data_IF_284699033396
#
_entry.id   IF_284699033396
#
_cell.length_a   1.000
_cell.length_b   1.000
_cell.length_c   1.000
_cell.angle_alpha   90.00
_cell.angle_beta   90.00
_cell.angle_gamma   90.00
#
_symmetry.space_group_name_H-M   'P 1'
#
loop_
_entity.id
_entity.type
_entity.pdbx_description
1 polymer ?
#
# COMPACT_ATOMS: atom_id res chain seq x y z
N UNK A 1 2.92 -7.11 1.50
CA UNK A 1 4.32 -6.11 2.20
C UNK A 1 6.07 -7.20 1.89
N UNK A 2 6.33 -6.38 1.53
CA UNK A 2 7.48 -7.02 1.86
C UNK A 2 9.04 -6.95 2.77
N UNK A 3 9.96 -7.60 3.07
CA UNK A 3 11.27 -6.52 4.11
C UNK A 3 11.72 -5.76 3.48
N UNK A 4 11.73 -5.00 4.08
CA UNK A 4 13.19 -4.17 3.57
C UNK A 4 15.15 -4.44 4.42
N UNK A 5 15.49 -4.67 3.24
CA UNK A 5 16.66 -5.12 3.64
C UNK A 5 17.47 -3.79 4.28
N UNK A 6 18.41 -4.05 5.21
CA UNK A 6 18.89 -3.06 6.16
C UNK A 6 19.79 -2.38 5.37
N UNK A 7 20.23 -2.73 4.32
CA UNK A 7 21.33 -1.99 3.56
C UNK A 7 20.64 -0.79 2.66
N UNK A 8 19.23 -0.95 2.80
CA UNK A 8 18.30 -0.13 1.58
C UNK A 8 17.69 0.65 2.94
N UNK A 9 17.67 0.67 4.05
CA UNK A 9 16.92 0.93 5.27
C UNK A 9 17.38 2.39 6.00
N UNK A 10 17.15 3.34 6.28
CA UNK A 10 17.72 4.13 6.83
C UNK A 10 18.51 4.51 8.04
N UNK A 11 17.75 2.97 8.80
CA UNK A 11 18.59 2.65 10.09
C UNK A 11 19.28 1.87 10.21
N UNK A 12 19.86 1.21 8.73
CA UNK A 12 20.44 0.10 8.86
C UNK A 12 20.46 -1.18 8.70
N UNK A 13 18.99 -1.73 9.29
CA UNK A 13 18.46 -3.12 9.72
C UNK A 13 17.43 -3.14 8.85
N UNK A 14 16.96 -4.40 9.05
CA UNK A 14 15.97 -5.15 8.63
C UNK A 14 14.77 -4.34 9.13
N UNK A 15 13.39 -4.11 8.00
CA UNK A 15 12.64 -3.70 8.30
C UNK A 15 11.06 -4.68 7.77
N UNK A 16 10.09 -4.89 8.31
CA UNK A 16 8.92 -5.46 7.32
C UNK A 16 8.10 -4.02 6.97
N UNK A 17 7.68 -3.89 5.83
CA UNK A 17 6.68 -3.17 5.40
C UNK A 17 5.08 -3.04 5.56
N UNK A 18 4.70 -2.33 6.46
CA UNK A 18 3.72 -2.72 6.76
C UNK A 18 2.51 -2.39 6.12
N UNK A 19 3.17 -1.44 4.43
CA UNK A 19 1.98 -1.55 3.60
C UNK A 19 2.06 -2.78 2.97
N UNK A 20 0.61 -2.90 2.55
CA UNK A 20 0.24 -3.96 1.15
C UNK A 20 0.97 -3.76 -0.01
N UNK A 21 1.40 -4.71 -0.61
CA UNK A 21 2.55 -4.37 -1.80
C UNK A 21 1.67 -5.30 -2.94
N UNK A 22 1.52 -4.81 -3.78
CA UNK A 22 0.61 -5.88 -5.31
C UNK A 22 1.96 -5.61 -6.18
N UNK A 23 2.37 -7.07 -6.57
CA UNK A 23 2.74 -7.38 -8.07
C UNK A 23 2.25 -7.87 -9.12
N UNK A 24 1.47 -6.57 -9.97
CA UNK A 24 0.99 -6.67 -11.19
C UNK A 24 1.43 -6.47 -11.93
N UNK A 25 0.59 -7.07 -13.23
CA UNK A 25 1.27 -6.23 -14.77
C UNK A 25 1.32 -4.91 -15.14
N UNK A 26 2.23 -4.88 -16.01
CA UNK A 26 2.31 -3.40 -15.97
C UNK A 26 0.86 -2.95 -16.61
N UNK A 27 0.60 -1.37 -16.83
CA UNK A 27 -0.19 -1.16 -17.42
C UNK A 27 -1.61 -1.47 -16.50
N UNK A 28 -1.75 -1.97 -15.14
CA UNK A 28 -3.20 -2.11 -14.22
C UNK A 28 -2.83 -0.69 -13.84
N UNK A 29 -4.40 -0.49 -13.80
CA UNK A 29 -4.89 0.84 -13.32
C UNK A 29 -5.08 0.72 -11.77
N UNK A 30 -4.33 1.42 -11.01
CA UNK A 30 -4.48 1.99 -9.71
C UNK A 30 -5.87 3.12 -9.42
N UNK A 31 -6.23 2.86 -7.92
CA UNK A 31 -7.60 3.24 -7.52
C UNK A 31 -7.27 4.05 -6.57
N UNK A 32 -8.18 4.89 -6.29
CA UNK A 32 -8.12 5.76 -4.97
C UNK A 32 -8.65 4.86 -4.03
N UNK A 33 -8.44 4.63 -2.76
CA UNK A 33 -9.02 3.57 -1.78
C UNK A 33 -9.64 4.30 -1.24
N UNK A 34 -10.03 5.87 -1.33
CA UNK A 34 -10.87 6.67 -0.22
C UNK A 34 -11.67 7.70 -1.18
N UNK A 35 -12.38 7.95 -0.91
CA UNK A 35 -13.14 9.48 -1.45
C UNK A 35 -12.64 10.86 -0.57
N UNK A 36 -12.20 11.68 -1.52
CA UNK A 36 -11.46 12.90 -0.44
C UNK A 36 -11.08 14.02 -1.49
N UNK A 37 -10.06 13.89 -1.74
CA UNK A 37 -9.19 15.30 -2.10
C UNK A 37 -7.53 15.25 -2.07
N UNK A 38 -7.48 15.25 -3.04
CA UNK A 38 -5.70 14.67 -3.35
C UNK A 38 -4.42 16.25 -2.63
N UNK A 39 -3.97 15.79 -1.78
CA UNK A 39 -3.24 16.70 -0.56
C UNK A 39 -1.57 16.79 -1.18
N UNK A 40 -1.35 15.92 -1.61
CA UNK A 40 0.06 15.55 -2.27
C UNK A 40 0.15 14.71 -3.40
N UNK A 41 1.05 14.90 -3.77
CA UNK A 41 2.03 14.21 -5.33
C UNK A 41 3.79 13.48 -5.53
N UNK A 42 4.18 13.42 -4.23
CA UNK A 42 5.26 13.63 -4.06
C UNK A 42 6.15 12.36 -5.29
N UNK A 43 7.23 13.06 -5.66
CA UNK A 43 7.77 12.18 -6.50
C UNK A 43 9.08 10.85 -5.21
N UNK A 44 8.90 9.64 -5.39
CA UNK A 44 9.41 9.03 -4.89
C UNK A 44 10.93 8.55 -5.38
N UNK A 45 12.11 8.16 -4.46
CA UNK A 45 13.03 8.08 -5.00
C UNK A 45 13.26 6.95 -6.18
N UNK A 46 12.04 6.12 -6.64
CA UNK A 46 12.03 5.56 -7.84
C UNK A 46 11.52 5.99 -9.07
N UNK A 47 11.24 7.14 -8.62
CA UNK A 47 10.92 8.63 -10.14
C UNK A 47 9.10 8.58 -10.00
N UNK A 48 8.74 7.21 -9.77
CA UNK A 48 7.38 6.84 -9.47
C UNK A 48 6.83 8.32 -8.57
N UNK A 49 5.35 7.82 -8.20
CA UNK A 49 4.82 9.17 -7.89
C UNK A 49 3.79 8.43 -6.54
N UNK A 50 3.36 8.51 -5.48
CA UNK A 50 2.77 8.38 -4.70
C UNK A 50 1.52 9.90 -4.70
N UNK A 51 0.43 9.00 -4.51
CA UNK A 51 -0.85 9.97 -4.28
C UNK A 51 -1.52 9.82 -3.50
N UNK A 52 -1.17 10.86 -2.50
CA UNK A 52 -1.72 11.56 -0.95
C UNK A 52 -3.22 11.95 -1.03
N UNK A 53 -4.04 11.16 -0.36
CA UNK A 53 -5.34 11.48 -0.51
C UNK A 53 -5.59 11.84 1.50
N UNK A 54 -6.49 12.92 1.15
CA UNK A 54 -7.08 13.91 2.40
C UNK A 54 -8.22 14.21 2.73
N UNK A 55 -9.09 14.28 3.86
CA UNK A 55 -10.42 15.35 3.73
C UNK A 55 -10.78 15.93 2.87
N UNK A 56 -9.70 16.95 3.04
CA UNK A 56 -10.13 18.26 2.83
C UNK A 56 -8.61 18.94 1.92
N UNK A 57 -7.98 17.87 1.13
CA UNK A 57 -6.81 18.02 0.31
C UNK A 57 -5.64 18.91 1.12
N UNK A 58 -5.69 19.11 2.58
CA UNK A 58 -4.60 19.14 3.40
C UNK A 58 -3.44 18.57 3.79
N UNK A 59 -2.33 18.46 3.94
CA UNK A 59 -1.83 17.53 4.52
C UNK A 59 -1.72 17.31 6.35
N UNK A 60 -2.12 16.58 6.69
CA UNK A 60 -3.39 15.90 7.99
C UNK A 60 -2.20 14.93 8.63
N UNK A 61 -2.77 14.34 10.25
CA UNK A 61 -1.96 13.29 10.73
C UNK A 61 -2.67 12.05 9.84
N UNK A 62 -3.74 12.10 9.54
CA UNK A 62 -4.05 10.81 8.47
C UNK A 62 -4.36 10.86 6.91
N UNK A 63 -3.30 10.53 6.44
CA UNK A 63 -3.38 10.33 4.87
C UNK A 63 -3.10 9.07 4.26
N UNK A 64 -4.48 8.77 3.44
CA UNK A 64 -4.18 7.60 2.61
C UNK A 64 -3.59 7.43 1.61
N UNK A 65 -2.97 6.72 1.07
CA UNK A 65 -1.68 6.88 -0.09
C UNK A 65 -1.71 5.41 -1.01
N UNK A 66 -1.53 5.62 -2.45
CA UNK A 66 -0.98 4.22 -3.28
C UNK A 66 0.07 5.16 -3.74
N UNK A 67 1.50 4.19 -3.88
CA UNK A 67 2.70 4.83 -4.12
C UNK A 67 2.80 3.47 -5.53
N UNK A 68 4.00 4.02 -5.97
CA UNK A 68 4.45 3.25 -7.30
C UNK A 68 3.69 3.89 -8.40
N UNK A 69 3.44 4.84 -8.44
CA UNK A 69 2.14 5.53 -9.87
C UNK A 69 2.86 5.78 -11.09
N UNK A 70 2.60 5.52 -12.35
CA UNK A 70 2.62 6.39 -12.98
C UNK A 70 1.69 7.19 -13.98
N UNK A 71 1.91 7.74 -14.76
CA UNK A 71 0.45 8.22 -15.85
C UNK A 71 -0.67 8.85 -14.81
N UNK A 72 -0.02 9.55 -13.91
CA UNK A 72 -1.59 10.12 -13.18
C UNK A 72 -2.33 10.85 -13.94
N UNK A 73 -3.76 10.51 -13.08
CA UNK A 73 -4.94 10.94 -13.86
C UNK A 73 -5.68 11.83 -13.00
N UNK A 74 -4.89 12.37 -11.58
CA UNK A 74 -5.64 13.37 -10.86
C UNK A 74 -4.37 14.52 -10.65
N UNK A 75 -4.95 15.51 -9.88
CA UNK A 75 -3.48 16.40 -9.79
C UNK A 75 -3.69 16.83 -7.98
N UNK A 76 -3.03 17.26 -7.30
CA UNK A 76 -2.98 18.30 -6.20
C UNK A 76 -4.36 19.14 -6.41
N UNK A 77 -4.97 19.03 -4.64
CA UNK A 77 -6.58 19.83 -5.49
C UNK A 77 -7.54 19.35 -6.05
N UNK A 78 -7.68 18.17 -6.82
CA UNK A 78 -8.79 17.40 -7.40
C UNK A 78 -9.17 16.74 -6.29
N UNK A 79 -10.61 16.66 -6.20
CA UNK A 79 -11.93 15.43 -5.40
C UNK A 79 -11.60 14.49 -6.31
N UNK A 80 -11.66 13.27 -5.50
CA UNK A 80 -11.44 11.76 -5.67
C UNK A 80 -12.84 10.68 -5.14
N UNK A 81 -13.07 10.07 -5.45
CA UNK A 81 -13.98 8.84 -4.90
C UNK A 81 -13.29 7.94 -4.80
N UNK A 82 -13.81 6.86 -4.01
CA UNK A 82 -12.83 5.72 -3.56
C UNK A 82 -13.41 4.78 -4.80
N UNK A 83 -12.55 3.76 -5.42
CA UNK A 83 -12.18 3.40 -6.85
C UNK A 83 -12.33 4.34 -7.52
N UNK A 84 -11.78 5.69 -7.82
CA UNK A 84 -11.58 6.15 -9.36
C UNK A 84 -10.40 5.98 -9.37
N UNK A 85 -10.44 5.98 -10.68
CA UNK A 85 -9.00 5.73 -11.80
C UNK A 85 -8.14 6.93 -11.26
N UNK A 86 -6.68 6.52 -10.73
CA UNK A 86 -5.58 7.59 -9.98
C UNK A 86 -4.82 7.81 -11.12
N UNK A 87 -4.08 6.81 -11.70
CA UNK A 87 -2.94 6.28 -12.34
C UNK A 87 -2.84 5.38 -12.82
N UNK A 88 -1.54 5.01 -12.85
CA UNK A 88 -1.15 3.06 -13.13
C UNK A 88 0.18 2.85 -12.65
N UNK A 89 0.08 1.40 -12.58
CA UNK A 89 1.40 0.76 -11.68
C UNK A 89 2.68 0.90 -12.49
N UNK A 90 3.74 1.21 -11.62
CA UNK A 90 5.16 1.68 -11.84
C UNK A 90 5.83 0.51 -11.88
N UNK A 91 7.28 0.38 -12.75
CA UNK A 91 7.98 -1.06 -12.53
C UNK A 91 8.38 -0.65 -11.47
N UNK A 92 8.47 0.39 -10.63
CA UNK A 92 9.19 0.59 -9.44
C UNK A 92 10.60 0.97 -9.45
N UNK A 93 11.23 1.41 -10.51
CA UNK A 93 12.13 1.39 -11.10
C UNK A 93 13.34 0.22 -11.04
N UNK A 94 12.48 -0.64 -11.79
CA UNK A 94 12.91 -2.11 -12.29
C UNK A 94 12.84 -2.56 -11.03
N UNK A 95 12.21 -2.62 -9.88
CA UNK A 95 11.97 -3.47 -8.55
C UNK A 95 10.90 -4.57 -8.63
N UNK A 96 10.46 -4.43 -9.87
CA UNK A 96 9.63 -5.69 -10.09
C UNK A 96 9.66 -6.50 -11.43
N UNK A 97 9.29 -7.58 -11.07
CA UNK A 97 9.81 -8.86 -12.05
C UNK A 97 9.66 -8.12 -14.15
N UNK A 98 10.09 -8.37 -14.80
CA UNK A 98 9.65 -8.03 -16.34
C UNK A 98 8.70 -7.95 -16.84
N UNK A 99 7.63 -6.92 -16.82
CA UNK A 99 6.46 -6.72 -17.05
C UNK A 99 5.56 -6.83 -16.42
N UNK A 100 5.77 -6.72 -14.76
CA UNK A 100 5.07 -6.32 -13.85
C UNK A 100 5.35 -5.03 -13.11
N UNK A 101 5.20 -4.51 -12.47
CA UNK A 101 5.01 -3.65 -11.40
C UNK A 101 4.44 -3.82 -10.32
N UNK A 102 4.70 -2.93 -9.35
CA UNK A 102 4.92 -2.90 -7.85
C UNK A 102 4.04 -1.38 -7.59
N UNK A 103 2.37 -1.94 -6.75
CA UNK A 103 2.06 -0.50 -5.97
C UNK A 103 1.45 -1.24 -4.81
N UNK A 104 1.84 0.30 -3.87
CA UNK A 104 1.54 -0.02 -2.24
C UNK A 104 0.46 0.56 -1.77
N UNK A 105 -0.48 0.19 -1.12
CA UNK A 105 -1.89 0.80 -0.71
C UNK A 105 -0.93 1.28 1.21
N UNK A 106 -1.21 2.30 1.48
CA UNK A 106 -0.81 2.77 2.72
C UNK A 106 -1.70 3.56 3.66
N UNK A 107 -1.30 3.86 4.79
CA UNK A 107 -2.09 5.30 5.51
C UNK A 107 -0.25 5.89 6.19
N UNK A 108 -0.23 6.62 5.32
CA UNK A 108 0.64 7.99 6.35
C UNK A 108 0.20 8.68 7.37
N UNK A 109 0.70 7.99 8.55
CA UNK A 109 0.49 8.38 9.98
C UNK A 109 1.64 10.06 10.07
N UNK A 110 0.97 10.95 10.27
CA UNK A 110 1.58 12.49 10.45
C UNK A 110 3.01 12.22 11.72
N UNK A 111 3.44 13.16 12.06
CA UNK A 111 4.38 13.72 13.07
C UNK A 111 5.48 14.42 12.60
N UNK A 112 6.56 14.62 13.28
CA UNK A 112 7.97 15.35 12.91
C UNK A 112 8.34 14.28 11.21
N UNK A 113 8.05 13.14 11.94
CA UNK A 113 8.78 12.20 10.92
C UNK A 113 7.10 10.87 10.70
N UNK A 114 6.56 11.15 9.59
CA UNK A 114 5.55 10.62 9.46
C UNK A 114 5.69 9.10 9.09
N UNK A 115 4.62 7.87 9.59
CA UNK A 115 5.19 6.22 9.61
C UNK A 115 3.80 5.76 8.62
N UNK A 116 4.39 5.18 8.04
CA UNK A 116 3.30 3.88 7.15
C UNK A 116 2.97 2.91 8.31
N UNK A 117 1.98 2.97 8.15
CA UNK A 117 0.91 2.24 9.10
C UNK A 117 0.30 0.91 7.67
N UNK A 118 -0.10 -0.46 8.19
CA UNK A 118 -1.04 -1.53 8.05
C UNK A 118 -2.37 -0.74 8.00
N UNK A 119 -2.78 0.10 6.73
CA UNK A 119 -4.47 0.19 6.15
C UNK A 119 -5.41 -1.06 7.24
N UNK A 120 -4.75 -2.55 6.85
CA UNK A 120 -5.93 -3.06 7.34
C UNK A 120 -5.94 -3.30 9.15
N UNK A 121 -5.68 -2.51 9.09
CA UNK A 121 -5.50 -2.37 11.50
C UNK A 121 -6.83 -1.46 11.38
N UNK A 122 -7.33 -0.46 10.19
CA UNK A 122 -7.79 0.73 10.61
C UNK A 122 -9.33 0.55 9.30
N UNK A 123 -9.62 -0.42 9.16
CA UNK A 123 -10.55 -1.31 8.12
C UNK A 123 -11.92 -0.50 9.13
N UNK A 124 -12.99 0.14 8.76
CA UNK A 124 -14.57 0.02 9.38
C UNK A 124 -14.89 -1.06 9.64
N UNK A 125 -15.50 -1.43 11.05
CA UNK A 125 -16.41 -2.57 11.15
C UNK A 125 -17.20 -3.08 10.06
N UNK A 126 -18.13 -2.14 9.48
CA UNK A 126 -19.12 -2.70 8.25
C UNK A 126 -18.29 -3.81 7.47
N UNK A 127 -16.52 -3.86 7.00
CA UNK A 127 -16.30 -4.70 6.19
C UNK A 127 -15.15 -5.30 6.85
N UNK A 128 -14.50 -4.98 7.82
CA UNK A 128 -13.21 -5.57 8.47
C UNK A 128 -13.52 -7.29 8.44
N UNK A 129 -14.58 -8.07 9.00
CA UNK A 129 -14.74 -8.99 8.90
C UNK A 129 -14.97 -10.13 7.73
N UNK A 130 -15.24 -9.34 6.87
CA UNK A 130 -15.53 -10.05 5.14
C UNK A 130 -14.45 -10.10 4.58
N UNK A 131 -13.42 -8.29 5.08
CA UNK A 131 -12.34 -8.72 4.71
C UNK A 131 -11.40 -9.74 4.34
N UNK A 132 -11.01 -9.77 6.14
CA UNK A 132 -10.59 -10.37 7.13
C UNK A 132 -10.64 -12.47 6.99
N UNK A 133 -11.64 -12.41 6.50
CA UNK A 133 -12.47 -13.76 5.71
C UNK A 133 -11.84 -14.24 4.40
N UNK A 134 -11.94 -13.14 3.73
CA UNK A 134 -11.45 -13.01 2.28
C UNK A 134 -9.68 -13.36 1.90
N UNK A 135 -9.06 -12.38 2.87
CA UNK A 135 -7.74 -13.08 2.92
C UNK A 135 -7.15 -13.91 3.54
N UNK A 136 -8.16 -14.43 4.71
CA UNK A 136 -7.71 -16.08 4.80
C UNK A 136 -7.77 -17.06 4.53
N UNK A 137 -9.01 -17.15 3.39
CA UNK A 137 -9.39 -17.83 2.61
C UNK A 137 -8.25 -17.88 1.41
N UNK A 138 -8.16 -16.78 0.75
CA UNK A 138 -7.10 -16.32 0.04
C UNK A 138 -5.65 -17.22 0.16
N UNK A 139 -5.16 -16.83 1.45
CA UNK A 139 -3.77 -17.48 1.96
C UNK A 139 -4.16 -19.02 1.67
N UNK A 140 -5.16 -19.61 2.15
CA UNK A 140 -5.16 -20.65 2.81
C UNK A 140 -5.72 -21.66 0.96
N UNK A 141 -6.22 -20.80 0.39
CA UNK A 141 -6.35 -21.26 -1.09
C UNK A 141 -4.61 -21.63 -1.78
N UNK A 142 -4.40 -20.89 -1.74
CA UNK A 142 -2.89 -20.38 -2.69
C UNK A 142 -1.93 -21.57 -1.66
N UNK A 143 -2.22 -21.71 -0.16
CA UNK A 143 -1.21 -22.37 -0.08
C UNK A 143 -1.09 -23.74 -0.36
N UNK A 144 -2.83 -24.01 -0.30
CA UNK A 144 -3.08 -25.56 -0.84
C UNK A 144 -2.70 -25.67 -2.57
N UNK A 145 -3.05 -24.57 -3.32
CA UNK A 145 -2.50 -24.51 -4.50
C UNK A 145 -1.26 -25.04 -5.18
N UNK A 146 -0.70 -24.38 -4.41
CA UNK A 146 1.10 -24.49 -4.38
C UNK A 146 1.99 -25.46 -3.42
N UNK A 147 1.07 -26.65 -2.46
CA UNK A 147 1.25 -27.47 -2.35
C UNK A 147 2.47 -26.87 -0.61
N UNK A 148 1.97 -26.19 -0.12
CA UNK A 148 2.81 -25.49 0.99
C UNK A 148 2.62 -24.46 1.98
N UNK A 149 2.06 -24.66 3.48
CA UNK A 149 1.11 -25.03 3.87
C UNK A 149 1.84 -24.04 5.42
N UNK A 150 3.35 -22.94 5.27
CA UNK A 150 3.68 -22.35 5.59
C UNK A 150 3.77 -21.10 5.49
N UNK A 151 3.50 -20.75 4.34
CA UNK A 151 3.72 -19.24 3.95
C UNK A 151 2.52 -18.13 4.73
N UNK A 152 1.93 -18.41 4.85
CA UNK A 152 1.29 -17.66 5.91
C UNK A 152 0.80 -17.77 7.72
N UNK A 153 0.70 -17.14 8.26
CA UNK A 153 0.30 -17.31 9.49
C UNK A 153 -1.34 -17.47 9.49
N UNK A 154 -1.99 -17.90 9.48
CA UNK A 154 -3.39 -17.58 9.41
C UNK A 154 -3.85 -17.46 10.98
N UNK A 155 -3.02 -17.67 12.15
CA UNK A 155 -3.47 -17.01 13.46
C UNK A 155 -3.56 -15.32 13.42
N UNK A 156 -2.91 -14.73 12.71
CA UNK A 156 -2.68 -13.40 12.85
C UNK A 156 -4.19 -12.28 12.89
N UNK A 157 -4.58 -11.66 14.07
CA UNK A 157 -5.55 -10.92 14.07
C UNK A 157 -5.66 -9.92 12.49
N UNK A 158 -4.79 -9.58 12.35
CA UNK A 158 -5.18 -8.55 11.08
C UNK A 158 -4.29 -9.28 9.96
N UNK A 159 -4.80 -9.54 9.21
CA UNK A 159 -4.42 -10.79 7.85
C UNK A 159 -3.96 -9.70 7.19
N UNK A 160 -3.22 -9.87 6.01
CA UNK A 160 -2.76 -8.98 4.82
C UNK A 160 -1.22 -7.70 4.71
N UNK A 161 -1.39 -8.06 6.41
CA UNK A 161 0.15 -7.29 6.84
C UNK A 161 1.19 -7.65 6.83
N UNK A 162 2.21 -7.81 7.03
CA UNK A 162 3.42 -8.69 7.32
C UNK A 162 3.49 -7.87 8.64
N UNK A 163 3.53 -6.85 9.36
CA UNK A 163 3.71 -5.97 10.28
C UNK A 163 2.94 -5.15 10.67
N UNK A 164 2.38 -4.80 12.30
CA UNK A 164 1.53 -3.76 12.78
C UNK A 164 2.60 -2.76 13.41
N UNK A 165 3.74 -3.17 13.00
CA UNK A 165 4.85 -1.87 13.76
C UNK A 165 4.99 -1.60 12.57
N UNK A 166 4.93 0.71 12.72
CA UNK A 166 5.06 1.29 11.96
C UNK A 166 6.58 1.39 11.76
N UNK A 167 6.59 2.10 10.17
CA UNK A 167 8.29 2.16 9.77
C UNK A 167 7.93 4.03 9.47
N UNK A 168 9.11 4.74 9.52
CA UNK A 168 9.01 5.71 9.12
C UNK A 168 9.45 5.96 7.54
N UNK A 169 8.01 7.00 6.88
CA UNK A 169 7.97 7.07 5.61
C UNK A 169 8.71 8.39 4.96
#
# INVERSE_FOLDING_TARGET
GFVIPGSTSSTGKDKSNPQPTYIVPLGTKVRSIVDGVVAAMPTLWSGDFSIQVTQDGKMQKWIYETEHLINPQVKKGDKVTAGQIVGEVSDFNNGAPPGYGAVEIGILKGGQKPEHVCPFAYLDDSIKEETFTNFRNLFKNWEKYIGNTSLYDESLPIPGCLTLNPIEG
#
